data_IF_483157705489
#
_entry.id   IF_483157705489
#
_cell.length_a   1.000
_cell.length_b   1.000
_cell.length_c   1.000
_cell.angle_alpha   90.00
_cell.angle_beta   90.00
_cell.angle_gamma   90.00
#
_symmetry.space_group_name_H-M   'P 1'
#
loop_
_entity.id
_entity.type
_entity.pdbx_description
1 polymer ?
#
# COMPACT_ATOMS: atom_id res chain seq x y z
N UNK A 1 -12.80 -0.39 26.33
CA UNK A 1 -12.08 0.26 25.59
C UNK A 1 -10.54 0.11 25.57
N UNK A 2 -9.69 -0.42 24.35
CA UNK A 2 -8.43 -0.33 24.56
C UNK A 2 -7.81 1.01 24.79
N UNK A 3 -6.61 0.59 25.48
CA UNK A 3 -6.43 1.77 26.01
C UNK A 3 -4.58 2.15 25.39
N UNK A 4 -5.18 3.05 24.54
CA UNK A 4 -4.32 3.72 23.81
C UNK A 4 -3.30 4.14 24.31
N UNK A 5 -3.41 4.61 25.53
CA UNK A 5 -1.95 5.64 26.62
C UNK A 5 -1.38 3.88 26.51
N UNK A 6 -1.29 3.06 26.23
CA UNK A 6 -0.83 2.36 26.50
C UNK A 6 0.44 1.89 26.12
N UNK A 7 0.52 2.67 24.54
CA UNK A 7 1.05 2.98 23.57
C UNK A 7 2.17 4.22 23.52
N UNK A 8 2.90 4.46 23.10
CA UNK A 8 3.72 5.89 22.65
C UNK A 8 2.49 6.63 21.75
N UNK A 9 2.54 8.06 22.19
CA UNK A 9 1.18 8.69 21.80
C UNK A 9 1.82 8.86 20.19
N UNK A 10 0.96 8.88 19.38
CA UNK A 10 1.63 9.87 17.77
C UNK A 10 1.28 10.70 17.56
N UNK A 11 2.22 11.62 17.52
CA UNK A 11 2.04 13.59 17.85
C UNK A 11 1.67 13.62 16.59
N UNK A 12 2.14 13.63 15.66
CA UNK A 12 1.75 14.04 14.15
C UNK A 12 0.83 12.47 13.50
N UNK A 13 0.18 12.80 12.44
CA UNK A 13 -0.62 12.13 11.59
C UNK A 13 1.41 11.44 10.67
N UNK A 14 1.16 10.15 10.40
CA UNK A 14 2.39 9.89 10.04
C UNK A 14 2.14 9.74 8.43
N UNK A 15 2.80 10.41 7.24
CA UNK A 15 2.84 10.45 5.85
C UNK A 15 3.29 8.84 5.91
N UNK A 16 2.66 7.69 4.88
CA UNK A 16 3.09 7.22 4.30
C UNK A 16 2.80 6.62 2.73
N UNK A 17 3.43 6.17 1.82
CA UNK A 17 3.78 5.84 0.55
C UNK A 17 2.82 4.40 0.35
N UNK A 18 2.17 4.35 -0.48
CA UNK A 18 1.50 3.28 -1.49
C UNK A 18 1.55 3.07 -2.70
N UNK A 19 1.88 1.66 -3.43
CA UNK A 19 2.20 1.70 -4.61
C UNK A 19 1.38 0.68 -5.22
N UNK A 20 0.63 1.01 -6.35
CA UNK A 20 -0.38 0.49 -6.71
C UNK A 20 0.06 -0.11 -8.61
N UNK A 21 0.99 -1.16 -8.33
CA UNK A 21 2.33 -1.95 -9.09
C UNK A 21 1.43 -3.04 -10.45
N UNK A 22 1.51 -1.94 -11.65
CA UNK A 22 0.86 -2.71 -13.07
C UNK A 22 1.53 -3.51 -13.55
N UNK A 23 1.58 -4.91 -13.99
CA UNK A 23 2.78 -5.37 -14.62
C UNK A 23 2.57 -5.35 -16.08
N UNK A 24 3.19 -6.06 -17.09
CA UNK A 24 2.98 -6.10 -18.64
C UNK A 24 1.36 -6.09 -18.72
N UNK A 25 0.88 -7.43 -18.02
CA UNK A 25 -0.76 -7.67 -18.50
C UNK A 25 -1.40 -6.93 -17.97
N UNK A 26 -1.22 -5.68 -17.75
CA UNK A 26 -2.37 -4.68 -16.65
C UNK A 26 -2.83 -5.30 -15.93
N UNK A 27 -2.59 -6.16 -14.75
CA UNK A 27 -2.58 -6.95 -13.54
C UNK A 27 -1.69 -5.90 -12.65
N UNK A 28 -2.80 -6.05 -11.28
CA UNK A 28 -1.81 -5.09 -9.91
C UNK A 28 -1.92 -6.11 -9.27
N UNK A 29 -0.57 -5.81 -8.60
CA UNK A 29 -0.27 -6.72 -7.34
C UNK A 29 -1.16 -6.01 -5.97
N UNK A 30 -1.85 -6.91 -5.46
CA UNK A 30 -2.52 -7.16 -4.44
C UNK A 30 -1.69 -7.59 -3.47
N UNK A 31 -1.43 -7.19 -2.22
CA UNK A 31 -0.48 -7.95 -0.81
C UNK A 31 -1.28 -8.32 -0.01
N UNK A 32 -1.09 -9.35 0.89
CA UNK A 32 -1.99 -9.41 2.09
C UNK A 32 -1.56 -9.43 3.80
N UNK A 33 -1.52 -8.35 4.15
CA UNK A 33 -0.90 -8.24 5.60
C UNK A 33 -1.66 -8.58 6.73
N UNK A 34 -1.58 -8.95 7.93
CA UNK A 34 -1.93 -9.58 9.21
C UNK A 34 -2.15 -7.92 9.83
N UNK A 35 -1.46 -7.21 9.58
CA UNK A 35 -1.84 -5.58 9.78
C UNK A 35 -2.95 -5.03 9.74
N UNK A 36 -3.54 -5.14 8.80
CA UNK A 36 -4.68 -5.22 8.14
C UNK A 36 -5.84 -6.24 8.30
N UNK A 37 -5.42 -7.31 8.67
CA UNK A 37 -6.79 -8.51 9.42
C UNK A 37 -6.56 -9.39 8.22
N UNK A 38 -5.70 -9.62 7.35
CA UNK A 38 -5.55 -10.41 6.20
C UNK A 38 -5.97 -9.56 4.79
N UNK A 39 -6.93 -8.43 5.01
CA UNK A 39 -6.91 -7.93 3.64
C UNK A 39 -5.81 -7.45 3.15
N UNK A 40 -6.57 -8.00 1.64
CA UNK A 40 -4.77 -7.25 0.48
C UNK A 40 -4.88 -6.07 0.72
N UNK A 41 -3.97 -5.27 0.29
CA UNK A 41 -3.13 -3.91 0.47
C UNK A 41 -2.46 -4.14 -0.92
N UNK A 42 -1.98 -1.90 -0.71
CA UNK A 42 -1.22 -2.21 -1.84
C UNK A 42 0.31 -2.16 -0.76
N UNK A 43 1.39 -2.79 -1.52
CA UNK A 43 2.86 -2.73 -0.96
C UNK A 43 3.04 -1.13 -0.34
N UNK A 44 3.56 -0.90 0.64
CA UNK A 44 3.96 0.70 0.96
C UNK A 44 4.51 0.69 2.27
N UNK A 45 4.97 1.81 2.89
CA UNK A 45 5.43 1.99 4.37
C UNK A 45 5.60 3.65 4.10
N UNK A 46 6.47 4.22 5.32
CA UNK A 46 6.33 5.45 6.13
C UNK A 46 7.30 6.07 5.30
N UNK A 47 7.49 7.20 4.70
CA UNK A 47 8.36 7.87 4.40
C UNK A 47 9.30 8.48 5.49
N UNK A 48 10.82 8.19 5.16
CA UNK A 48 11.63 8.32 5.81
C UNK A 48 12.58 9.48 5.45
N UNK A 49 12.90 10.35 6.86
CA UNK A 49 13.48 11.94 7.03
C UNK A 49 14.35 11.72 5.70
N UNK A 50 14.56 12.62 4.89
CA UNK A 50 15.00 12.89 3.89
C UNK A 50 15.05 12.06 2.50
N UNK A 51 14.06 11.49 2.44
CA UNK A 51 13.64 10.53 1.30
C UNK A 51 12.58 11.60 0.89
N UNK A 52 12.55 11.75 -0.69
CA UNK A 52 10.99 12.49 -1.55
C UNK A 52 9.97 10.92 -1.08
N UNK A 53 8.96 11.28 -1.66
CA UNK A 53 7.92 10.30 -1.95
C UNK A 53 8.03 9.32 -2.90
N UNK A 54 8.57 9.55 -3.90
CA UNK A 54 8.78 8.54 -4.76
C UNK A 54 10.23 8.00 -4.21
N UNK A 55 11.46 8.24 -3.71
CA UNK A 55 12.45 7.71 -3.07
C UNK A 55 11.94 6.53 -2.36
N UNK A 56 10.50 6.42 -1.24
CA UNK A 56 10.08 6.13 -0.34
C UNK A 56 9.28 4.97 -1.01
N UNK A 57 8.75 5.37 -1.92
CA UNK A 57 8.17 4.27 -2.97
C UNK A 57 8.93 3.23 -3.38
N UNK A 58 9.91 3.34 -4.19
CA UNK A 58 10.99 2.47 -4.94
C UNK A 58 11.54 1.42 -3.39
N UNK A 59 11.65 2.54 -2.43
CA UNK A 59 12.64 1.64 -1.81
C UNK A 59 11.75 0.64 -1.03
N UNK A 60 10.41 1.29 -0.66
CA UNK A 60 9.50 -0.04 0.46
C UNK A 60 8.94 -1.15 -0.59
N UNK A 61 8.74 -0.33 -2.18
CA UNK A 61 8.79 -1.93 -2.83
C UNK A 61 9.38 -2.78 -3.15
N UNK A 62 11.08 -2.22 -3.08
CA UNK A 62 12.03 -3.27 -2.92
C UNK A 62 12.05 -4.06 -1.53
N UNK A 63 11.96 -3.57 -1.02
CA UNK A 63 12.03 -4.37 0.82
C UNK A 63 10.84 -5.39 1.20
N UNK A 64 9.41 -5.09 0.36
CA UNK A 64 8.67 -5.73 0.88
C UNK A 64 8.30 -6.80 -0.41
N UNK A 65 8.58 -6.60 -1.66
CA UNK A 65 7.90 -7.08 -2.74
C UNK A 65 9.01 -7.56 -3.55
N UNK A 66 10.26 -6.89 -3.63
CA UNK A 66 11.69 -7.51 -4.19
C UNK A 66 11.51 -6.91 -5.56
N UNK A 67 10.52 -5.98 -5.73
CA UNK A 67 10.47 -5.37 -7.45
C UNK A 67 11.46 -4.20 -7.50
N UNK A 68 11.84 -3.68 -8.25
CA UNK A 68 12.43 -2.28 -9.46
C UNK A 68 11.07 -1.92 -9.95
N UNK A 69 10.40 -0.86 -9.27
CA UNK A 69 9.40 -0.17 -10.26
C UNK A 69 9.84 1.06 -10.75
N UNK A 70 9.10 1.34 -11.94
CA UNK A 70 9.24 2.72 -12.24
C UNK A 70 7.56 3.77 -11.44
N UNK A 71 8.22 5.02 -10.99
CA UNK A 71 7.08 5.72 -11.13
C UNK A 71 6.76 6.35 -11.31
N UNK A 72 5.41 6.08 -12.09
CA UNK A 72 4.53 7.04 -13.10
C UNK A 72 3.80 8.05 -12.11
N UNK A 73 3.15 8.46 -11.58
CA UNK A 73 2.53 9.51 -11.25
C UNK A 73 2.17 9.00 -9.61
N UNK A 74 1.14 10.08 -8.97
CA UNK A 74 0.75 10.06 -7.38
C UNK A 74 -1.11 9.94 -8.08
N UNK A 75 -1.31 8.90 -7.90
CA UNK A 75 -3.69 8.94 -8.14
C UNK A 75 -3.94 9.20 -7.31
N UNK A 76 -3.80 9.09 -5.67
CA UNK A 76 -4.82 9.65 -4.81
C UNK A 76 -3.65 9.95 -3.67
N UNK A 77 -4.22 10.77 -2.90
CA UNK A 77 -3.76 11.14 -1.10
C UNK A 77 -4.94 11.02 -0.66
N UNK A 78 -5.28 10.48 0.89
CA UNK A 78 -6.12 9.96 1.42
C UNK A 78 -5.67 10.06 2.95
N UNK A 79 -6.93 9.84 3.91
CA UNK A 79 -6.85 9.89 5.49
C UNK A 79 -7.46 9.02 5.75
N UNK A 80 -6.21 8.07 6.77
CA UNK A 80 -6.89 6.85 7.27
C UNK A 80 -7.10 7.60 8.80
N UNK A 81 -8.28 7.84 9.77
CA UNK A 81 -8.11 8.39 10.68
C UNK A 81 -8.21 6.86 11.99
N UNK A 82 -7.95 6.25 12.65
CA UNK A 82 -8.17 5.34 13.26
C UNK A 82 -8.63 4.46 13.20
N UNK A 83 -8.80 4.13 11.75
CA UNK A 83 -9.14 2.79 10.69
C UNK A 83 -9.41 1.91 11.88
N UNK A 84 -10.72 1.08 11.87
CA UNK A 84 -10.76 -0.07 12.52
C UNK A 84 -9.90 -1.21 11.60
N UNK A 85 -9.96 -1.16 9.98
CA UNK A 85 -9.30 -1.77 9.71
C UNK A 85 -7.96 -2.34 9.67
N UNK A 86 -7.15 -1.39 10.34
CA UNK A 86 -5.48 -1.37 11.12
C UNK A 86 -5.63 -1.88 11.98
N UNK A 87 -4.57 -2.68 12.55
CA UNK A 87 -4.85 -3.56 13.77
C UNK A 87 -4.03 -2.50 15.32
N UNK A 88 -3.75 -1.57 15.12
CA UNK A 88 -3.14 -0.66 15.85
C UNK A 88 -4.37 0.92 15.15
N UNK A 89 -4.15 1.83 16.53
CA UNK A 89 -4.98 2.75 16.46
C UNK A 89 -3.64 3.75 16.00
N UNK A 90 -4.19 4.19 14.64
CA UNK A 90 -3.26 5.27 13.99
C UNK A 90 -3.80 5.96 12.81
N UNK A 91 -3.12 7.12 13.29
CA UNK A 91 -4.01 8.17 12.20
C UNK A 91 -2.61 8.64 10.87
N UNK A 92 -2.73 8.28 9.31
CA UNK A 92 -2.20 7.79 8.51
C UNK A 92 -2.23 8.94 7.63
N UNK A 93 -1.48 9.58 6.49
CA UNK A 93 -1.52 10.10 5.57
C UNK A 93 -1.06 9.20 4.43
N UNK A 94 -2.02 8.76 3.76
CA UNK A 94 -1.64 7.97 2.54
C UNK A 94 -1.60 8.74 1.07
N UNK A 95 -0.07 8.43 0.29
CA UNK A 95 0.18 8.93 -0.71
C UNK A 95 0.50 7.62 -1.61
N UNK A 96 -0.76 7.55 -2.45
CA UNK A 96 -0.82 6.29 -3.29
C UNK A 96 -0.35 6.42 -4.86
N UNK A 97 0.71 5.79 -5.53
CA UNK A 97 1.54 6.23 -6.54
C UNK A 97 1.27 5.06 -7.42
N UNK A 98 1.27 5.46 -8.76
CA UNK A 98 0.82 4.45 -10.05
C UNK A 98 2.12 4.23 -10.33
N UNK A 99 2.54 2.73 -10.42
CA UNK A 99 4.08 2.19 -10.68
C UNK A 99 3.80 1.12 -11.35
N UNK A 100 4.78 0.96 -12.18
CA UNK A 100 5.30 0.32 -13.40
C UNK A 100 6.18 -1.02 -12.91
N UNK A 101 6.19 -2.05 -13.67
CA UNK A 101 6.86 -2.87 -13.83
C UNK A 101 7.10 -3.68 -14.92
N UNK A 102 8.56 -4.64 -15.64
CA UNK A 102 8.50 -5.55 -16.31
C UNK A 102 8.40 -7.12 -15.75
N UNK A 103 9.21 -8.04 -16.62
CA UNK A 103 9.15 -8.87 -16.36
C UNK A 103 9.51 -9.53 -14.83
N UNK A 104 9.81 -9.37 -13.74
CA UNK A 104 10.10 -9.43 -12.90
C UNK A 104 9.71 -10.49 -11.83
N UNK A 105 9.99 -10.89 -10.46
CA UNK A 105 9.28 -12.25 -9.92
C UNK A 105 9.25 -11.54 -8.34
N UNK A 106 8.00 -11.26 -7.82
CA UNK A 106 7.86 -11.16 -6.58
C UNK A 106 8.76 -12.08 -5.64
N UNK A 107 9.07 -11.21 -5.06
CA UNK A 107 9.80 -11.75 -3.94
C UNK A 107 9.33 -11.41 -2.43
N UNK A 108 8.31 -11.77 -1.62
CA UNK A 108 7.89 -11.52 -0.60
C UNK A 108 9.15 -11.42 0.65
N UNK A 109 8.88 -10.43 1.79
CA UNK A 109 9.28 -9.90 2.71
C UNK A 109 8.24 -10.82 3.47
N UNK A 110 8.27 -12.21 4.12
CA UNK A 110 7.59 -12.86 4.99
C UNK A 110 7.25 -12.58 6.20
N UNK A 111 8.37 -11.26 6.47
CA UNK A 111 8.07 -11.30 8.05
C UNK A 111 6.72 -9.08 7.69
N UNK A 112 6.65 -8.97 7.04
CA UNK A 112 6.37 -8.04 6.92
C UNK A 112 4.57 -8.42 6.07
N UNK A 113 4.76 -9.39 5.30
CA UNK A 113 3.41 -9.68 4.03
C UNK A 113 3.18 -11.72 4.01
N UNK A 114 2.37 -11.88 3.74
CA UNK A 114 1.75 -13.32 4.03
C UNK A 114 1.26 -13.83 2.96
N UNK A 115 1.32 -12.63 1.90
CA UNK A 115 0.72 -13.70 0.76
C UNK A 115 0.62 -12.35 -0.51
N UNK A 116 0.73 -12.44 -1.38
CA UNK A 116 0.11 -11.72 -2.90
C UNK A 116 -0.72 -12.42 -4.09
N UNK A 117 -1.46 -11.84 -5.10
CA UNK A 117 -1.90 -11.96 -6.03
C UNK A 117 -2.00 -11.17 -6.78
N UNK A 118 -1.11 -11.34 -8.20
CA UNK A 118 -1.55 -10.10 -9.55
C UNK A 118 -3.37 -10.65 -9.63
N UNK A 119 -3.85 -9.12 -10.05
CA UNK A 119 -5.29 -9.29 -10.42
C UNK A 119 -5.73 -8.39 -11.27
N UNK A 120 -6.34 -8.22 -12.02
CA UNK A 120 -6.92 -7.40 -13.15
C UNK A 120 -7.46 -6.16 -12.67
N UNK A 121 -7.25 -5.05 -12.39
CA UNK A 121 -8.41 -3.86 -11.35
C UNK A 121 -9.51 -3.88 -11.01
N UNK A 122 -10.59 -4.13 -12.31
CA UNK A 122 -11.98 -4.30 -12.29
C UNK A 122 -12.00 -5.70 -11.75
N UNK A 123 -11.05 -6.78 -11.67
CA UNK A 123 -11.68 -8.10 -10.37
C UNK A 123 -11.18 -7.51 -9.01
N UNK A 124 -10.53 -6.50 -8.34
CA UNK A 124 -9.96 -6.57 -7.68
C UNK A 124 -10.78 -6.76 -6.25
N UNK A 125 -11.81 -5.51 -6.49
CA UNK A 125 -12.94 -5.75 -6.05
C UNK A 125 -13.98 -6.74 -5.15
N UNK A 126 -13.44 -7.98 -6.30
CA UNK A 126 -14.16 -9.27 -5.80
C UNK A 126 -13.25 -10.01 -4.61
N UNK A 127 -12.18 -9.63 -4.38
CA UNK A 127 -11.10 -9.61 -3.85
C UNK A 127 -11.60 -9.01 -2.06
N UNK A 128 -10.84 -9.35 -1.22
CA UNK A 128 -11.31 -8.87 0.32
C UNK A 128 -10.20 -7.79 0.93
N UNK A 129 -10.89 -6.78 -0.42
CA UNK A 129 -9.98 -5.26 -0.18
C UNK A 129 -9.86 -4.40 1.25
N UNK A 130 -8.85 -3.70 1.72
CA UNK A 130 -9.31 -2.59 2.45
C UNK A 130 -9.76 -1.54 1.87
N UNK A 131 -10.32 -0.98 2.80
CA UNK A 131 -11.27 -0.09 1.81
C UNK A 131 -10.23 1.21 1.33
N UNK A 132 -9.00 1.69 2.03
CA UNK A 132 -8.45 2.80 1.30
C UNK A 132 -7.30 2.14 0.00
N UNK A 133 -7.66 0.73 0.26
CA UNK A 133 -7.26 0.16 -1.24
C UNK A 133 -7.56 0.41 -2.72
N UNK A 134 -9.23 -0.08 -2.21
CA UNK A 134 -10.32 0.02 -2.69
C UNK A 134 -10.43 1.14 -3.19
N UNK A 135 -10.23 2.25 -2.76
CA UNK A 135 -10.35 3.89 -3.30
C UNK A 135 -9.55 4.23 -4.26
N UNK A 136 -8.43 3.87 -4.48
CA UNK A 136 -6.88 3.72 -4.70
C UNK A 136 -7.40 3.05 -5.97
N UNK A 137 -7.71 1.99 -6.34
CA UNK A 137 -8.10 0.97 -7.29
C UNK A 137 -8.88 2.07 -8.29
N UNK A 138 -10.48 2.00 -7.48
CA UNK A 138 -11.22 3.21 -7.84
C UNK A 138 -11.02 4.41 -8.65
N UNK A 139 -9.94 4.93 -8.35
CA UNK A 139 -9.72 6.05 -8.73
C UNK A 139 -8.43 5.80 -10.29
N UNK A 140 -7.14 4.59 -9.87
CA UNK A 140 -6.74 4.23 -11.02
C UNK A 140 -7.94 4.10 -12.40
N UNK A 141 -8.68 3.49 -12.01
CA UNK A 141 -10.05 3.06 -12.93
C UNK A 141 -10.40 4.11 -14.02
N UNK A 142 -10.50 5.28 -12.63
CA UNK A 142 -11.22 6.37 -13.62
C UNK A 142 -10.59 7.11 -14.60
N UNK A 143 -9.04 7.60 -13.99
CA UNK A 143 -8.32 7.65 -15.31
C UNK A 143 -7.84 7.11 -16.38
N UNK A 144 -8.87 6.12 -16.77
CA UNK A 144 -8.83 5.27 -18.55
C UNK A 144 -8.95 6.11 -19.08
#
# INVERSE_FOLDING_TARGET
>A
MTDHKAFPSQVYPEPTVGALIVNKEGRILLTKSHKWFDKYTLPGGHIEVGETMKEAVIREVKEEVGLDVEVAEMLLMQEAIFAEEFWKRKHFIFFDFLCKVGDQQVKLDHDELQGYIWEYPGAAFNRNLDSFTGNTVAKYLERR
#
